data_IF_311761949872
#
_entry.id   IF_311761949872
#
_cell.length_a   1.000
_cell.length_b   1.000
_cell.length_c   1.000
_cell.angle_alpha   90.00
_cell.angle_beta   90.00
_cell.angle_gamma   90.00
#
_symmetry.space_group_name_H-M   'P 1'
#
loop_
_entity.id
_entity.type
_entity.pdbx_description
1 polymer ?
#
# COMPACT_ATOMS: atom_id res chain seq x y z
N UNK A 1 -34.32 -38.98 -63.99
CA UNK A 1 -34.30 -38.99 -62.04
C UNK A 1 -33.41 -39.55 -61.87
N UNK A 2 -32.61 -39.21 -60.54
CA UNK A 2 -31.66 -39.86 -59.68
C UNK A 2 -32.23 -39.99 -58.60
N UNK A 3 -32.22 -41.20 -58.10
CA UNK A 3 -33.03 -41.84 -56.60
C UNK A 3 -31.87 -41.55 -55.87
N UNK A 4 -32.37 -41.83 -54.44
CA UNK A 4 -32.05 -41.50 -53.00
C UNK A 4 -30.32 -42.14 -52.54
N UNK A 5 -29.30 -42.27 -53.85
CA UNK A 5 -27.92 -43.31 -53.25
C UNK A 5 -27.07 -42.80 -53.04
N UNK A 6 -27.00 -41.53 -53.39
CA UNK A 6 -25.94 -39.98 -53.93
C UNK A 6 -25.96 -39.08 -52.87
N UNK A 7 -25.50 -39.48 -51.68
CA UNK A 7 -24.92 -38.12 -50.42
C UNK A 7 -24.13 -38.60 -49.79
N UNK A 8 -23.44 -39.20 -49.98
CA UNK A 8 -21.65 -39.23 -49.26
C UNK A 8 -21.18 -37.89 -48.71
N UNK A 9 -21.42 -37.20 -47.65
CA UNK A 9 -20.51 -36.72 -47.40
C UNK A 9 -20.49 -36.34 -46.12
N UNK A 10 -19.04 -36.43 -45.62
CA UNK A 10 -18.22 -36.12 -44.36
C UNK A 10 -18.51 -35.09 -43.46
N UNK A 11 -19.48 -35.01 -42.18
CA UNK A 11 -19.04 -34.34 -40.97
C UNK A 11 -17.74 -34.16 -40.39
N UNK A 12 -16.98 -33.51 -41.32
CA UNK A 12 -15.35 -33.10 -40.40
C UNK A 12 -16.03 -31.84 -39.02
N UNK A 13 -15.97 -33.03 -37.83
CA UNK A 13 -16.06 -31.67 -36.58
C UNK A 13 -15.01 -31.09 -36.77
N UNK A 14 -15.43 -29.93 -36.55
CA UNK A 14 -14.71 -28.25 -36.61
C UNK A 14 -14.25 -28.57 -34.88
N UNK A 15 -13.84 -29.18 -34.33
CA UNK A 15 -13.60 -28.45 -32.97
C UNK A 15 -12.27 -26.77 -32.87
N UNK A 16 -13.27 -26.08 -32.70
CA UNK A 16 -12.60 -24.88 -32.18
C UNK A 16 -12.54 -24.74 -30.60
N UNK A 17 -11.31 -25.50 -30.79
CA UNK A 17 -10.45 -25.05 -29.47
C UNK A 17 -10.28 -23.38 -28.54
N UNK A 18 -11.43 -23.16 -27.79
CA UNK A 18 -11.14 -21.75 -27.37
C UNK A 18 -10.11 -21.59 -26.82
N UNK A 19 -9.16 -21.37 -27.56
CA UNK A 19 -7.75 -20.43 -27.06
C UNK A 19 -8.10 -19.74 -25.30
N UNK A 20 -8.24 -20.69 -24.39
CA UNK A 20 -7.95 -19.61 -23.24
C UNK A 20 -6.54 -18.88 -23.30
N UNK A 21 -7.02 -17.77 -23.83
CA UNK A 21 -6.16 -16.68 -23.16
C UNK A 21 -5.74 -16.61 -21.86
N UNK A 22 -4.59 -17.17 -21.72
CA UNK A 22 -4.51 -17.30 -20.09
C UNK A 22 -3.83 -15.44 -19.84
N UNK A 23 -4.92 -14.80 -19.26
CA UNK A 23 -4.25 -13.72 -18.86
C UNK A 23 -2.87 -13.72 -18.14
N UNK A 24 -2.20 -13.37 -18.45
CA UNK A 24 -1.07 -13.25 -17.64
C UNK A 24 -1.06 -12.44 -16.70
N UNK A 25 -1.47 -12.62 -15.62
CA UNK A 25 -1.67 -12.37 -14.32
C UNK A 25 -0.79 -11.51 -14.31
N UNK A 26 -0.75 -10.00 -14.74
CA UNK A 26 0.32 -9.19 -14.51
C UNK A 26 0.83 -8.95 -12.57
N UNK A 27 2.01 -9.70 -12.92
CA UNK A 27 2.51 -9.89 -11.10
C UNK A 27 1.93 -8.70 -10.68
N UNK A 28 1.45 -8.63 -9.45
CA UNK A 28 1.17 -7.68 -9.00
C UNK A 28 1.94 -7.39 -7.80
N UNK A 29 2.82 -6.65 -8.24
CA UNK A 29 4.25 -6.34 -7.40
C UNK A 29 3.18 -5.74 -5.94
N UNK A 30 3.64 -6.84 -4.57
CA UNK A 30 3.57 -6.40 -3.32
C UNK A 30 4.03 -5.58 -3.09
N UNK A 31 4.21 -4.02 -2.68
CA UNK A 31 5.00 -3.24 -1.78
C UNK A 31 4.92 -3.65 -0.33
N UNK A 32 5.99 -3.85 -0.27
CA UNK A 32 5.83 -4.19 1.82
C UNK A 32 6.75 -3.19 2.54
N UNK A 33 5.89 -2.74 3.36
CA UNK A 33 6.94 -1.44 4.24
C UNK A 33 7.10 -2.14 5.58
N UNK A 34 7.77 -1.92 6.41
CA UNK A 34 8.36 -2.60 7.74
C UNK A 34 9.45 -1.84 8.47
N UNK A 35 9.33 -1.90 9.66
CA UNK A 35 10.34 0.17 10.26
C UNK A 35 10.75 -0.97 11.64
N UNK A 36 11.58 -0.82 12.13
CA UNK A 36 12.20 0.01 12.75
C UNK A 36 12.64 0.83 14.22
N UNK A 37 11.84 1.32 15.07
CA UNK A 37 12.45 2.49 15.29
C UNK A 37 11.79 3.51 14.08
N UNK A 38 12.28 4.57 13.89
CA UNK A 38 12.61 5.66 12.50
C UNK A 38 12.55 5.39 11.83
N UNK A 39 13.29 3.75 11.27
CA UNK A 39 13.37 3.35 9.87
C UNK A 39 12.66 2.49 9.44
N UNK A 40 11.87 3.03 8.14
CA UNK A 40 11.03 2.53 7.47
C UNK A 40 11.54 1.89 6.16
N UNK A 41 11.65 0.26 6.15
CA UNK A 41 12.29 -0.25 4.88
C UNK A 41 10.87 -1.04 3.95
N UNK A 42 11.43 -0.48 2.64
CA UNK A 42 10.51 -1.02 1.72
C UNK A 42 10.64 -2.40 1.42
N UNK A 43 10.67 -3.46 1.37
CA UNK A 43 10.81 -5.27 0.68
C UNK A 43 10.15 -5.06 -0.31
N UNK A 44 10.84 -5.92 -1.38
CA UNK A 44 9.98 -6.84 -2.51
C UNK A 44 9.45 -7.91 -1.82
N UNK A 45 8.52 -8.38 -2.07
CA UNK A 45 7.91 -10.00 -1.84
C UNK A 45 7.87 -10.70 -3.02
N UNK A 46 8.86 -11.86 -2.59
CA UNK A 46 8.74 -13.00 -3.82
C UNK A 46 7.92 -14.13 -2.76
N UNK A 47 6.14 -14.27 -3.30
CA UNK A 47 5.85 -14.86 -3.27
C UNK A 47 5.74 -16.07 -3.26
N UNK A 48 6.58 -17.11 -4.32
CA UNK A 48 6.75 -18.08 -4.78
C UNK A 48 8.18 -18.58 -3.86
N UNK A 49 9.18 -17.92 -3.82
CA UNK A 49 10.44 -17.84 -2.71
C UNK A 49 9.91 -18.08 -1.56
N UNK A 50 8.84 -17.31 -0.84
CA UNK A 50 8.41 -16.98 0.21
C UNK A 50 9.99 -16.02 1.04
N UNK A 51 10.44 -14.74 0.15
CA UNK A 51 11.53 -13.79 0.66
C UNK A 51 11.23 -12.69 0.84
N UNK A 52 11.10 -12.37 1.39
CA UNK A 52 11.35 -10.62 1.47
C UNK A 52 12.67 -9.76 1.25
N UNK A 53 12.48 -9.26 0.03
CA UNK A 53 13.90 -8.78 -0.52
C UNK A 53 13.91 -7.46 0.14
N UNK A 54 14.75 -7.04 0.84
CA UNK A 54 15.37 -5.50 1.29
C UNK A 54 15.72 -4.83 0.12
N UNK A 55 14.67 -3.37 0.03
CA UNK A 55 15.27 -2.34 -0.73
C UNK A 55 15.79 -0.92 0.19
N UNK A 56 14.74 0.19 -0.21
CA UNK A 56 15.10 1.30 0.39
C UNK A 56 14.89 1.51 1.79
N UNK A 57 15.18 2.37 2.78
CA UNK A 57 14.65 2.67 4.23
C UNK A 57 15.26 4.45 4.06
N UNK A 58 14.09 4.50 4.17
CA UNK A 58 13.71 5.98 4.82
C UNK A 58 13.65 6.47 6.21
N UNK A 59 14.20 7.16 6.88
CA UNK A 59 14.42 7.35 8.48
C UNK A 59 13.31 8.38 8.85
N UNK A 60 12.11 8.19 9.28
CA UNK A 60 11.52 9.75 10.06
C UNK A 60 12.02 10.06 11.16
N UNK A 61 11.25 11.54 11.59
CA UNK A 61 11.91 12.15 12.65
C UNK A 61 11.87 11.62 13.72
N UNK A 62 11.01 10.49 14.28
CA UNK A 62 10.91 9.56 15.21
C UNK A 62 10.45 8.17 14.98
N UNK A 63 10.06 7.39 16.08
CA UNK A 63 9.72 6.14 15.82
C UNK A 63 8.41 5.65 15.22
N UNK A 64 8.22 4.91 14.40
CA UNK A 64 6.80 5.16 13.39
C UNK A 64 5.98 4.35 14.49
N UNK A 65 4.74 5.10 14.47
CA UNK A 65 3.93 4.56 15.16
C UNK A 65 2.66 3.89 14.48
N UNK A 66 2.59 4.06 13.26
CA UNK A 66 1.03 3.56 12.90
C UNK A 66 1.57 4.30 10.71
N UNK A 67 1.00 3.40 10.03
CA UNK A 67 1.19 3.52 8.15
C UNK A 67 -0.43 3.56 7.74
N UNK A 68 -0.93 4.35 6.89
CA UNK A 68 -2.26 4.10 6.25
C UNK A 68 -2.05 4.88 4.76
N UNK A 69 -2.01 4.01 3.89
CA UNK A 69 -2.41 3.95 2.38
C UNK A 69 -3.31 5.26 2.02
N UNK A 70 -2.99 5.76 0.76
CA UNK A 70 -4.02 6.43 0.14
C UNK A 70 -4.94 5.51 -0.44
N UNK A 71 -6.13 5.95 -0.51
CA UNK A 71 -7.15 5.43 -1.70
C UNK A 71 -6.42 5.15 -2.76
N UNK A 72 -6.15 5.55 -3.25
CA UNK A 72 -4.83 5.60 -5.43
C UNK A 72 -3.79 4.83 -4.83
N UNK A 73 -3.61 4.02 -3.97
CA UNK A 73 -2.45 3.58 -3.67
C UNK A 73 -1.01 4.25 -4.55
N UNK A 74 -1.05 5.61 -4.25
CA UNK A 74 0.26 7.02 -4.64
C UNK A 74 0.87 6.94 -3.60
N UNK A 75 0.22 7.26 -2.27
CA UNK A 75 0.85 7.43 -1.00
C UNK A 75 0.80 6.67 -0.04
N UNK A 76 1.60 7.19 0.84
CA UNK A 76 2.25 6.68 2.37
C UNK A 76 1.44 7.26 3.59
N UNK A 77 0.84 7.74 3.84
CA UNK A 77 0.92 8.64 5.72
C UNK A 77 1.41 7.65 6.78
N UNK A 78 2.32 8.46 7.38
CA UNK A 78 2.84 7.88 8.60
C UNK A 78 3.03 8.87 9.65
N UNK A 79 2.63 8.00 10.69
CA UNK A 79 2.93 8.77 11.49
C UNK A 79 4.39 8.24 12.85
N UNK A 80 5.13 9.03 13.45
CA UNK A 80 6.22 8.90 14.56
C UNK A 80 5.78 9.75 15.29
N UNK A 81 6.90 9.28 16.51
CA UNK A 81 6.92 9.72 17.54
C UNK A 81 8.23 9.30 18.75
N UNK A 82 9.05 10.05 19.62
CA UNK A 82 9.79 10.27 20.13
C UNK A 82 9.05 9.19 21.75
N UNK A 83 7.76 9.29 21.84
CA UNK A 83 7.48 8.51 23.20
C UNK A 83 7.75 7.50 23.39
N UNK A 84 8.21 7.16 24.50
CA UNK A 84 8.14 5.95 24.99
C UNK A 84 7.25 4.49 24.84
N UNK A 85 7.51 3.39 24.60
CA UNK A 85 6.26 2.39 24.47
C UNK A 85 5.11 2.22 25.66
N UNK A 86 4.23 2.57 25.46
CA UNK A 86 2.99 2.67 26.91
C UNK A 86 2.77 3.60 27.42
N UNK A 87 2.63 3.37 28.73
CA UNK A 87 2.85 4.81 29.69
C UNK A 87 4.05 5.34 30.30
N UNK A 88 5.25 4.95 29.18
CA UNK A 88 6.18 5.54 28.82
C UNK A 88 6.48 6.72 29.26
N UNK A 89 7.93 7.75 29.72
CA UNK A 89 8.17 8.78 29.08
C UNK A 89 7.82 9.41 28.16
N UNK A 90 6.52 10.76 28.00
CA UNK A 90 6.35 11.59 27.21
C UNK A 90 7.87 12.10 26.08
N UNK A 91 8.09 11.52 24.67
CA UNK A 91 9.06 12.49 23.91
C UNK A 91 8.14 14.20 23.25
N UNK A 92 8.70 14.70 22.90
CA UNK A 92 8.83 15.86 22.45
C UNK A 92 8.49 16.09 20.94
N UNK A 93 8.84 15.08 19.86
CA UNK A 93 8.59 14.47 18.54
C UNK A 93 7.50 13.92 18.12
N UNK A 94 6.15 14.66 17.73
CA UNK A 94 5.67 13.81 16.64
C UNK A 94 4.81 13.98 15.66
N UNK A 95 5.04 13.71 14.60
CA UNK A 95 4.61 13.93 13.47
C UNK A 95 3.83 13.14 12.21
N UNK A 96 3.06 13.81 11.75
CA UNK A 96 2.79 12.79 10.30
C UNK A 96 3.61 13.13 9.21
N UNK A 97 3.97 11.93 8.26
CA UNK A 97 4.86 12.23 7.31
C UNK A 97 4.59 11.76 6.15
N UNK A 98 4.25 12.53 4.90
CA UNK A 98 3.93 12.16 3.64
C UNK A 98 4.64 11.65 2.70
N UNK A 99 4.31 10.94 1.77
CA UNK A 99 5.56 9.73 1.02
C UNK A 99 4.84 9.39 -0.27
N UNK A 100 4.98 9.91 -1.41
CA UNK A 100 4.68 9.59 -2.36
C UNK A 100 5.41 7.95 -2.85
N UNK A 101 4.76 7.01 -3.33
CA UNK A 101 4.70 5.37 -4.02
C UNK A 101 5.39 5.71 -5.10
N UNK A 102 6.62 5.25 -5.92
CA UNK A 102 6.70 5.39 -7.04
C UNK A 102 6.33 3.85 -7.59
N UNK A 103 5.36 3.89 -8.33
CA UNK A 103 4.90 2.90 -9.27
C UNK A 103 5.01 1.93 -9.53
N UNK A 104 6.53 1.64 -10.48
CA UNK A 104 6.96 0.75 -10.85
C UNK A 104 7.63 0.21 -9.67
N UNK A 105 8.23 0.57 -8.75
CA UNK A 105 9.67 0.05 -7.71
C UNK A 105 9.09 0.22 -6.63
N UNK A 106 7.75 0.90 -5.82
CA UNK A 106 7.92 0.68 -4.60
C UNK A 106 8.43 1.71 -3.79
N UNK A 107 9.11 2.13 -4.35
CA UNK A 107 10.11 3.27 -3.70
C UNK A 107 9.32 4.91 -2.61
N UNK A 108 10.00 4.93 -1.53
CA UNK A 108 9.26 5.94 -0.98
C UNK A 108 10.03 7.29 -1.27
N UNK A 109 9.20 8.46 -1.57
CA UNK A 109 9.73 9.51 -1.59
C UNK A 109 8.73 10.34 -0.62
N UNK A 110 9.91 11.59 0.23
CA UNK A 110 9.06 12.24 1.20
C UNK A 110 8.37 13.59 0.10
N UNK A 111 6.94 13.60 0.65
CA UNK A 111 6.17 13.90 -0.08
C UNK A 111 5.56 15.48 1.07
N UNK A 112 6.46 16.57 0.82
CA UNK A 112 5.83 17.84 1.43
C UNK A 112 7.26 17.95 2.75
N UNK A 113 7.17 18.31 3.70
CA UNK A 113 7.59 18.65 5.37
C UNK A 113 6.59 18.30 6.03
N UNK A 114 7.30 17.15 7.18
CA UNK A 114 6.76 16.63 8.09
C UNK A 114 5.55 17.54 8.83
N UNK A 115 4.23 17.20 9.24
CA UNK A 115 3.34 18.29 10.32
C UNK A 115 3.64 17.52 11.54
N UNK A 116 3.97 18.54 12.88
CA UNK A 116 4.02 18.19 13.80
C UNK A 116 2.52 18.33 14.40
N UNK A 117 2.49 17.01 15.42
CA UNK A 117 1.39 17.15 15.98
C UNK A 117 1.49 17.08 17.15
N UNK A 118 0.27 17.27 18.16
CA UNK A 118 0.65 17.90 19.32
C UNK A 118 0.94 16.81 20.57
N UNK A 119 0.64 15.49 20.07
CA UNK A 119 1.18 14.64 21.39
C UNK A 119 1.22 12.91 20.58
N UNK A 120 1.52 11.98 20.80
CA UNK A 120 1.96 10.41 20.03
C UNK A 120 0.40 10.28 19.88
N UNK A 121 0.20 10.20 18.19
CA UNK A 121 -0.79 9.54 17.60
C UNK A 121 -0.34 8.01 18.16
N UNK A 122 -2.02 6.99 17.98
CA UNK A 122 -2.28 6.09 18.09
C UNK A 122 -2.90 5.24 16.73
N UNK A 123 -3.43 5.98 16.14
CA UNK A 123 -3.65 5.53 14.88
C UNK A 123 -3.89 6.89 13.93
N UNK A 124 -3.85 6.26 12.62
CA UNK A 124 -4.25 6.84 11.31
C UNK A 124 -5.17 6.56 10.48
N UNK A 125 -6.05 7.06 9.58
CA UNK A 125 -6.50 6.42 8.26
C UNK A 125 -7.08 7.69 7.89
N UNK A 126 -7.89 7.51 6.63
CA UNK A 126 -8.35 8.39 5.35
C UNK A 126 -9.58 8.52 5.58
N UNK A 127 -10.30 9.11 5.37
CA UNK A 127 -11.97 9.24 5.10
C UNK A 127 -11.68 8.61 3.46
N UNK A 128 -12.97 8.18 3.24
CA UNK A 128 -13.27 7.60 1.63
C UNK A 128 -13.19 7.85 0.74
N UNK A 129 -12.81 9.04 0.11
CA UNK A 129 -12.03 9.70 -1.08
C UNK A 129 -10.50 10.11 -1.47
N UNK A 130 -9.88 9.70 0.77
CA UNK A 130 -8.94 10.16 0.84
C UNK A 130 -8.65 11.93 0.38
N UNK A 131 -9.67 12.81 1.03
CA UNK A 131 -9.43 14.57 0.76
C UNK A 131 -8.50 14.35 2.58
N UNK A 132 -8.94 13.86 3.59
CA UNK A 132 -8.74 13.61 4.74
C UNK A 132 -7.98 13.10 5.45
N UNK A 133 -6.84 13.11 6.41
CA UNK A 133 -6.54 12.41 7.13
C UNK A 133 -6.98 12.43 8.80
N UNK A 134 -7.00 11.83 9.14
CA UNK A 134 -7.79 11.14 10.60
C UNK A 134 -6.60 11.22 11.35
N UNK A 135 -6.27 11.90 13.18
CA UNK A 135 -5.58 10.99 13.66
C UNK A 135 -5.93 10.81 14.75
N UNK A 136 -5.99 9.71 15.88
CA UNK A 136 -5.87 9.65 16.88
C UNK A 136 -5.29 9.42 17.88
N UNK A 137 -5.57 10.49 19.31
CA UNK A 137 -4.74 10.28 20.34
C UNK A 137 -5.00 9.81 21.52
N UNK A 138 -4.58 9.57 22.53
CA UNK A 138 -5.04 9.07 23.85
C UNK A 138 -4.48 9.78 24.88
N UNK A 139 -3.68 10.60 25.05
CA UNK A 139 -3.45 11.22 26.31
C UNK A 139 -2.70 13.12 25.53
N UNK A 140 -3.60 13.76 25.92
CA UNK A 140 -5.10 13.76 26.31
C UNK A 140 -5.76 12.89 25.02
N UNK A 141 -7.11 12.33 25.09
CA UNK A 141 -7.87 12.11 24.18
C UNK A 141 -8.56 12.78 23.30
N UNK A 142 -8.52 12.73 22.03
CA UNK A 142 -8.69 13.81 21.25
C UNK A 142 -8.74 13.20 19.48
N UNK A 143 -8.87 13.50 18.35
CA UNK A 143 -9.10 13.58 17.41
C UNK A 143 -8.77 14.48 16.43
N UNK A 144 -8.05 14.93 15.04
CA UNK A 144 -7.34 15.54 14.66
C UNK A 144 -7.85 15.39 13.45
N UNK A 145 -7.57 16.38 12.62
CA UNK A 145 -8.19 16.19 10.57
C UNK A 145 -7.66 17.31 9.96
N UNK A 146 -6.69 16.57 8.93
CA UNK A 146 -5.74 17.44 8.23
C UNK A 146 -6.48 17.18 6.84
N UNK A 147 -6.28 18.13 5.77
CA UNK A 147 -6.67 18.30 4.88
C UNK A 147 -5.30 17.69 4.06
N UNK A 148 -5.45 16.86 3.02
CA UNK A 148 -4.61 16.36 1.98
C UNK A 148 -4.54 17.44 0.76
N UNK A 149 -3.47 17.60 0.79
CA UNK A 149 -3.28 19.03 -0.30
C UNK A 149 -2.64 18.56 -2.03
N UNK A 150 -3.24 18.19 -3.13
CA UNK A 150 -3.01 17.62 -4.26
C UNK A 150 -2.09 18.63 -4.55
#
# INVERSE_FOLDING_TARGET
MLDRRTFLLLAASSMTTSRLAAAQQASRKVALYANVGPDLTHYDVDVAGAELIKRETVTLPAGVQYAWPHASGRYLYVTSSSSASGYGKAGTEHHVSAFSIDPATGALRPHGAPIPLPTRPIHISTDIPSENILVAFNNPSGLRVYRIKQ
#
